data_IF_218134447972
#
_entry.id   IF_218134447972
#
_cell.length_a   1.000
_cell.length_b   1.000
_cell.length_c   1.000
_cell.angle_alpha   90.00
_cell.angle_beta   90.00
_cell.angle_gamma   90.00
#
_symmetry.space_group_name_H-M   'P 1'
#
loop_
_entity.id
_entity.type
_entity.pdbx_description
1 polymer ?
#
# COMPACT_ATOMS: atom_id res chain seq x y z
N UNK A 1 19.00 -36.63 -3.24
CA UNK A 1 19.15 -37.33 -4.80
C UNK A 1 17.44 -36.95 -5.43
N UNK A 2 17.07 -35.78 -5.21
CA UNK A 2 15.61 -35.38 -5.60
C UNK A 2 15.99 -33.77 -6.23
N UNK A 3 17.10 -33.80 -6.73
CA UNK A 3 16.79 -31.64 -6.84
C UNK A 3 17.79 -31.51 -8.38
N UNK A 4 17.83 -32.36 -9.38
CA UNK A 4 18.51 -32.30 -10.37
C UNK A 4 17.90 -32.30 -11.96
N UNK A 5 16.66 -32.11 -12.00
CA UNK A 5 15.89 -32.74 -13.02
C UNK A 5 15.59 -31.52 -13.56
N UNK A 6 16.16 -30.40 -13.54
CA UNK A 6 15.94 -28.93 -14.17
C UNK A 6 17.30 -28.86 -15.29
N UNK A 7 18.29 -29.46 -15.07
CA UNK A 7 19.37 -28.69 -15.71
C UNK A 7 19.68 -29.85 -16.76
N UNK A 8 18.69 -30.60 -17.01
CA UNK A 8 18.94 -32.12 -18.60
C UNK A 8 18.26 -30.99 -19.71
N UNK A 9 17.42 -29.85 -19.49
CA UNK A 9 16.78 -29.50 -20.55
C UNK A 9 17.75 -28.01 -21.78
N UNK A 10 18.53 -27.77 -20.97
CA UNK A 10 19.90 -26.73 -21.88
C UNK A 10 21.34 -27.14 -21.57
N UNK A 11 21.61 -28.22 -23.30
CA UNK A 11 22.76 -28.24 -23.03
C UNK A 11 24.60 -27.66 -23.07
N UNK A 12 24.37 -26.30 -23.71
CA UNK A 12 25.44 -25.92 -23.64
C UNK A 12 26.25 -24.85 -22.77
N UNK A 13 25.60 -24.77 -21.52
CA UNK A 13 26.09 -23.72 -20.44
C UNK A 13 25.90 -24.39 -19.01
N UNK A 14 25.01 -25.40 -19.13
CA UNK A 14 24.36 -26.22 -17.86
C UNK A 14 25.78 -27.24 -17.22
N UNK A 15 26.88 -27.26 -18.14
CA UNK A 15 27.87 -28.51 -17.84
C UNK A 15 28.87 -27.33 -16.67
N UNK A 16 28.87 -26.09 -17.52
CA UNK A 16 29.91 -25.29 -16.71
C UNK A 16 29.39 -25.31 -14.85
N UNK A 17 28.22 -24.57 -15.46
CA UNK A 17 27.37 -24.19 -13.86
C UNK A 17 27.44 -25.93 -12.78
N UNK A 18 26.92 -26.56 -13.71
CA UNK A 18 27.21 -27.85 -12.72
C UNK A 18 28.59 -28.47 -12.60
N UNK A 19 29.79 -28.05 -13.49
CA UNK A 19 31.29 -27.96 -13.35
C UNK A 19 31.67 -26.96 -12.15
N UNK A 20 30.92 -25.74 -11.85
CA UNK A 20 31.55 -24.88 -10.91
C UNK A 20 31.10 -25.30 -9.44
N UNK A 21 29.44 -25.87 -9.61
CA UNK A 21 28.83 -26.56 -8.67
C UNK A 21 29.66 -27.67 -7.86
N UNK A 22 30.34 -28.31 -8.92
CA UNK A 22 31.39 -29.53 -8.14
C UNK A 22 32.75 -29.20 -7.86
N UNK A 23 33.17 -27.92 -8.83
CA UNK A 23 34.44 -27.77 -8.23
C UNK A 23 34.75 -26.63 -6.95
N UNK A 24 33.62 -25.84 -7.43
CA UNK A 24 33.63 -24.49 -6.05
C UNK A 24 32.60 -24.96 -4.40
N UNK A 25 33.26 -24.84 -3.52
CA UNK A 25 32.87 -24.61 -1.89
C UNK A 25 32.22 -23.65 -2.06
N UNK A 26 32.28 -22.88 -3.06
CA UNK A 26 31.67 -20.77 -2.94
C UNK A 26 30.77 -21.08 -3.21
N UNK A 27 29.97 -21.64 -3.86
CA UNK A 27 28.48 -21.55 -4.54
C UNK A 27 27.79 -20.75 -3.99
N UNK A 28 27.07 -19.64 -5.21
CA UNK A 28 26.53 -18.58 -4.44
C UNK A 28 25.41 -18.11 -5.49
N UNK A 29 24.16 -18.20 -5.02
CA UNK A 29 23.16 -17.87 -5.92
C UNK A 29 22.93 -16.20 -6.17
N UNK A 30 23.81 -15.78 -5.68
CA UNK A 30 23.83 -14.39 -5.88
C UNK A 30 25.02 -14.25 -7.22
N UNK A 31 26.31 -15.05 -7.30
CA UNK A 31 27.06 -14.89 -8.20
C UNK A 31 26.31 -15.81 -9.39
N UNK A 32 25.66 -16.52 -9.22
CA UNK A 32 24.71 -16.94 -10.90
C UNK A 32 24.03 -16.17 -11.55
N UNK A 33 23.58 -15.18 -10.30
CA UNK A 33 22.70 -14.15 -10.74
C UNK A 33 23.36 -12.99 -11.28
N UNK A 34 24.30 -12.34 -10.84
CA UNK A 34 24.99 -11.50 -11.50
C UNK A 34 25.56 -11.62 -12.24
N UNK A 35 26.54 -12.98 -12.95
CA UNK A 35 26.75 -13.42 -14.27
C UNK A 35 26.30 -13.69 -15.44
N UNK A 36 24.69 -14.59 -14.76
CA UNK A 36 23.84 -14.91 -15.69
C UNK A 36 22.26 -14.39 -15.96
N UNK A 37 22.02 -13.54 -14.63
CA UNK A 37 20.42 -13.10 -14.78
C UNK A 37 20.54 -11.98 -14.76
N UNK A 38 21.29 -10.93 -14.68
CA UNK A 38 21.26 -9.78 -14.68
C UNK A 38 21.07 -8.67 -16.05
N UNK A 39 21.61 -9.28 -17.31
CA UNK A 39 21.82 -8.60 -18.42
C UNK A 39 20.54 -8.56 -19.47
N UNK A 40 19.88 -7.45 -19.77
CA UNK A 40 18.63 -7.32 -20.43
C UNK A 40 18.92 -7.12 -21.65
N UNK A 41 20.24 -7.02 -22.20
CA UNK A 41 19.57 -6.59 -23.84
C UNK A 41 20.50 -8.02 -24.30
N UNK A 42 20.95 -8.81 -23.69
CA UNK A 42 20.84 -10.28 -23.83
C UNK A 42 19.86 -11.40 -24.09
N UNK A 43 19.37 -11.44 -25.30
CA UNK A 43 18.28 -12.30 -25.58
C UNK A 43 17.99 -13.97 -24.77
N UNK A 44 19.27 -14.25 -23.44
CA UNK A 44 19.86 -15.01 -22.92
C UNK A 44 18.87 -15.06 -21.70
N UNK A 45 18.10 -14.03 -21.22
CA UNK A 45 17.01 -13.65 -19.67
C UNK A 45 15.79 -14.21 -20.21
N UNK A 46 15.67 -14.02 -21.15
CA UNK A 46 13.83 -14.61 -21.60
C UNK A 46 14.27 -16.08 -21.42
N UNK A 47 15.10 -16.60 -22.17
CA UNK A 47 15.48 -18.33 -22.26
C UNK A 47 16.06 -18.67 -20.80
N UNK A 48 16.72 -18.06 -19.81
CA UNK A 48 17.59 -18.65 -19.14
C UNK A 48 16.68 -18.35 -17.64
N UNK A 49 15.33 -18.15 -17.34
CA UNK A 49 14.56 -17.78 -16.51
C UNK A 49 14.99 -19.15 -15.17
N UNK A 50 15.39 -19.58 -15.62
CA UNK A 50 15.75 -20.68 -14.55
C UNK A 50 16.75 -20.43 -13.77
N UNK A 51 17.76 -19.94 -14.19
CA UNK A 51 18.73 -19.19 -13.24
C UNK A 51 18.28 -18.56 -11.90
N UNK A 52 17.38 -17.18 -12.26
CA UNK A 52 16.70 -17.13 -11.29
C UNK A 52 16.66 -18.14 -10.36
N UNK A 53 15.27 -18.87 -10.64
CA UNK A 53 14.82 -20.11 -9.59
C UNK A 53 15.57 -20.98 -9.05
N UNK A 54 17.24 -21.46 -9.70
CA UNK A 54 18.43 -21.82 -8.73
C UNK A 54 18.86 -20.97 -8.11
N UNK A 55 18.91 -19.65 -8.43
CA UNK A 55 19.14 -18.75 -7.67
C UNK A 55 18.53 -18.82 -6.33
N UNK A 56 17.67 -18.45 -6.05
CA UNK A 56 16.37 -18.36 -5.08
C UNK A 56 16.94 -20.09 -3.77
N UNK A 57 17.31 -20.78 -4.60
CA UNK A 57 17.52 -22.08 -4.23
C UNK A 57 18.80 -22.01 -3.82
N UNK A 58 19.83 -21.22 -3.76
CA UNK A 58 21.34 -21.61 -3.30
C UNK A 58 21.71 -20.30 -3.09
N UNK A 59 20.96 -19.02 -2.52
CA UNK A 59 21.32 -17.99 -2.22
C UNK A 59 20.58 -17.55 -1.32
N UNK A 60 21.41 -16.32 -0.60
CA UNK A 60 20.61 -15.72 0.67
C UNK A 60 19.80 -14.79 0.94
N UNK A 61 19.87 -13.61 1.57
CA UNK A 61 18.95 -12.83 1.68
C UNK A 61 19.81 -11.51 0.69
N UNK A 62 20.85 -11.72 -0.10
CA UNK A 62 21.60 -10.88 -1.02
C UNK A 62 20.90 -10.67 -2.17
N UNK A 63 20.25 -11.92 -2.77
CA UNK A 63 19.23 -11.90 -3.69
C UNK A 63 18.39 -10.87 -3.73
N UNK A 64 17.24 -10.56 -2.88
CA UNK A 64 16.94 -9.69 -2.35
C UNK A 64 17.54 -8.48 -3.22
N UNK A 65 18.21 -8.04 -2.41
CA UNK A 65 19.53 -6.64 -2.81
C UNK A 65 19.23 -6.50 -4.32
N UNK A 66 19.80 -7.83 -4.78
CA UNK A 66 19.98 -7.81 -6.72
C UNK A 66 18.94 -7.48 -7.62
N UNK A 67 17.68 -8.49 -6.88
CA UNK A 67 16.66 -8.19 -7.72
C UNK A 67 15.96 -7.60 -7.96
N UNK A 68 15.73 -6.72 -6.84
CA UNK A 68 14.14 -5.61 -6.31
C UNK A 68 14.60 -4.60 -6.95
N UNK A 69 16.10 -4.23 -7.23
CA UNK A 69 16.45 -3.13 -8.43
C UNK A 69 16.02 -3.49 -10.04
N UNK A 70 16.32 -4.30 -9.90
CA UNK A 70 16.02 -5.23 -11.38
C UNK A 70 14.85 -5.28 -12.07
N UNK A 71 14.00 -5.64 -11.19
CA UNK A 71 12.32 -5.69 -11.44
C UNK A 71 12.08 -4.35 -11.55
N UNK A 72 12.50 -3.50 -10.81
CA UNK A 72 11.94 -1.85 -11.76
C UNK A 72 11.90 -1.31 -13.13
N UNK A 73 13.77 -1.78 -13.29
CA UNK A 73 14.45 -1.60 -14.48
C UNK A 73 13.93 -2.42 -15.49
N UNK A 74 13.72 -4.15 -15.50
CA UNK A 74 12.81 -4.38 -16.27
C UNK A 74 11.57 -4.30 -16.91
N UNK A 75 10.79 -3.12 -15.75
CA UNK A 75 9.47 -2.94 -15.98
C UNK A 75 9.60 -1.73 -16.63
N UNK A 76 10.48 -1.09 -16.74
CA UNK A 76 10.83 0.68 -17.43
C UNK A 76 11.16 0.33 -19.28
N UNK A 77 12.22 -0.84 -19.21
CA UNK A 77 12.40 -1.37 -20.50
C UNK A 77 11.47 -2.33 -20.79
N UNK A 78 10.33 -2.44 -20.77
CA UNK A 78 9.29 -3.15 -21.02
C UNK A 78 9.45 -4.43 -20.90
N UNK A 79 9.92 -5.31 -19.99
CA UNK A 79 10.21 -6.78 -20.19
C UNK A 79 9.42 -7.03 -18.57
N UNK A 80 8.06 -6.85 -18.89
CA UNK A 80 6.95 -6.98 -17.61
C UNK A 80 6.73 -8.46 -16.94
N UNK A 81 7.06 -9.42 -18.45
CA UNK A 81 7.24 -11.03 -17.98
C UNK A 81 8.17 -11.48 -16.94
N UNK A 82 9.53 -10.78 -17.24
CA UNK A 82 10.77 -10.96 -16.58
C UNK A 82 11.22 -10.38 -15.30
N UNK A 83 10.41 -9.55 -14.92
CA UNK A 83 10.00 -8.84 -14.20
C UNK A 83 8.82 -9.24 -12.85
N UNK A 84 8.00 -9.99 -13.78
CA UNK A 84 6.92 -10.44 -12.80
C UNK A 84 7.48 -12.12 -12.44
N UNK A 85 8.68 -12.79 -13.02
CA UNK A 85 8.91 -13.94 -12.76
C UNK A 85 10.33 -13.78 -11.34
N UNK A 86 11.05 -12.99 -11.65
CA UNK A 86 11.48 -12.17 -10.17
C UNK A 86 11.27 -11.76 -9.61
N UNK A 87 9.57 -11.08 -9.25
CA UNK A 87 8.69 -10.73 -8.23
C UNK A 87 8.43 -13.01 -7.47
N UNK A 88 8.14 -13.60 -7.97
CA UNK A 88 7.99 -14.75 -7.72
C UNK A 88 9.23 -15.19 -7.22
N UNK A 89 10.32 -15.19 -8.23
CA UNK A 89 11.47 -16.15 -7.10
C UNK A 89 12.20 -14.79 -6.02
N UNK A 90 11.90 -13.66 -5.54
CA UNK A 90 11.61 -13.23 -4.27
C UNK A 90 10.74 -14.06 -3.18
N UNK A 91 9.62 -14.34 -3.92
CA UNK A 91 8.83 -14.91 -2.94
C UNK A 91 9.06 -16.66 -2.54
N UNK A 92 9.94 -16.92 -3.18
CA UNK A 92 10.32 -18.58 -2.92
C UNK A 92 11.31 -18.59 -1.62
N UNK A 93 12.39 -16.85 -1.68
CA UNK A 93 13.38 -16.96 -0.22
C UNK A 93 12.21 -17.29 1.22
N UNK A 94 11.12 -17.27 1.18
CA UNK A 94 10.58 -17.59 2.26
C UNK A 94 10.91 -16.47 3.85
N UNK A 95 11.87 -14.42 3.30
CA UNK A 95 12.30 -14.15 3.97
C UNK A 95 11.40 -12.77 4.35
N UNK A 96 11.61 -12.51 5.33
CA UNK A 96 10.32 -11.23 5.92
C UNK A 96 11.35 -9.73 4.79
N UNK A 97 12.53 -9.82 4.38
CA UNK A 97 12.74 -8.61 3.95
C UNK A 97 12.33 -8.87 1.86
N UNK A 98 12.47 -10.44 1.73
CA UNK A 98 12.15 -10.56 0.37
C UNK A 98 10.08 -9.81 0.57
N UNK A 99 9.60 -10.43 1.51
CA UNK A 99 8.15 -9.93 1.34
C UNK A 99 7.94 -8.92 1.38
N UNK A 100 8.70 -7.61 2.28
CA UNK A 100 8.91 -6.19 1.90
C UNK A 100 9.25 -6.03 0.90
N UNK A 101 10.01 -6.55 0.13
CA UNK A 101 10.48 -5.88 -1.40
C UNK A 101 9.13 -6.09 -2.20
N UNK A 102 8.62 -7.38 -2.21
CA UNK A 102 7.42 -7.41 -3.03
C UNK A 102 6.08 -6.92 -2.33
N UNK A 103 6.13 -6.30 -1.44
CA UNK A 103 5.02 -5.58 -1.56
C UNK A 103 5.30 -3.71 -1.74
N UNK A 104 6.72 -3.26 -1.36
CA UNK A 104 7.41 -1.89 -2.31
C UNK A 104 6.79 -2.39 -3.92
N UNK A 105 7.42 -3.20 -4.49
CA UNK A 105 7.34 -3.24 -5.83
C UNK A 105 5.77 -3.62 -6.50
N UNK A 106 4.64 -4.35 -5.63
CA UNK A 106 3.44 -4.25 -5.41
C UNK A 106 2.92 -2.29 -6.24
N UNK A 107 3.27 -1.40 -4.87
CA UNK A 107 3.16 -0.43 -4.78
C UNK A 107 3.53 0.59 -5.51
N UNK A 108 4.70 0.06 -6.09
CA UNK A 108 5.07 1.34 -7.02
C UNK A 108 5.58 0.90 -8.83
N UNK A 109 4.83 -0.14 -8.88
CA UNK A 109 5.00 -0.70 -10.44
C UNK A 109 3.61 -0.64 -10.87
N UNK A 110 3.85 0.19 -11.91
CA UNK A 110 2.41 0.15 -12.76
C UNK A 110 2.28 -1.14 -13.80
N UNK A 111 3.11 -1.65 -14.12
CA UNK A 111 2.91 -3.30 -15.03
C UNK A 111 1.68 -4.07 -14.80
N UNK A 112 0.82 -4.63 -14.87
CA UNK A 112 0.05 -5.35 -14.22
C UNK A 112 0.22 -6.94 -13.89
N UNK A 113 1.14 -6.90 -15.32
CA UNK A 113 1.34 -8.95 -14.83
C UNK A 113 2.37 -8.52 -13.80
N UNK A 114 3.71 -7.81 -13.41
CA UNK A 114 4.45 -7.27 -12.05
C UNK A 114 3.67 -7.31 -10.90
N UNK A 115 2.21 -6.90 -10.92
CA UNK A 115 1.74 -6.42 -9.83
C UNK A 115 0.83 -7.55 -9.44
N UNK A 116 0.32 -8.32 -10.19
CA UNK A 116 -0.29 -9.59 -10.16
C UNK A 116 0.57 -10.58 -9.57
N UNK A 117 1.79 -10.79 -10.26
CA UNK A 117 2.73 -12.07 -9.67
C UNK A 117 3.21 -11.08 -7.98
N UNK A 118 3.04 -9.88 -8.15
CA UNK A 118 3.39 -9.66 -6.52
C UNK A 118 2.37 -9.45 -5.47
N UNK A 119 0.91 -9.93 -6.03
CA UNK A 119 -0.44 -9.85 -5.24
C UNK A 119 -0.27 -11.84 -5.10
N UNK A 120 -0.42 -12.25 -6.34
CA UNK A 120 -0.07 -13.39 -5.52
C UNK A 120 0.67 -14.15 -5.03
N UNK A 121 2.01 -13.42 -5.00
CA UNK A 121 3.12 -13.37 -3.81
C UNK A 121 2.94 -13.90 -2.12
N UNK A 122 2.05 -12.47 -2.37
CA UNK A 122 1.80 -12.24 -0.91
C UNK A 122 0.79 -13.06 -0.21
N UNK A 123 -0.28 -13.19 -1.31
CA UNK A 123 -1.33 -13.80 -0.73
C UNK A 123 -1.05 -15.26 -0.36
N UNK A 124 -0.58 -16.37 -1.62
CA UNK A 124 0.49 -17.29 -1.03
C UNK A 124 1.40 -16.93 0.44
N UNK A 125 1.84 -16.09 0.43
CA UNK A 125 2.75 -16.21 1.74
C UNK A 125 1.85 -16.00 3.23
N UNK A 126 0.39 -15.14 2.98
CA UNK A 126 -0.13 -14.72 3.48
C UNK A 126 -0.79 -16.41 4.18
N UNK A 127 -1.45 -16.51 3.02
CA UNK A 127 -2.17 -18.30 3.47
C UNK A 127 -1.16 -19.56 4.13
N UNK A 128 -0.05 -19.55 3.24
CA UNK A 128 1.20 -20.07 4.43
C UNK A 128 1.30 -19.67 6.13
N UNK A 129 1.12 -18.66 6.25
CA UNK A 129 1.08 -18.01 7.51
C UNK A 129 -0.39 -18.15 8.81
N UNK A 130 -1.26 -18.42 8.08
CA UNK A 130 -2.84 -18.76 8.23
C UNK A 130 -3.26 -17.29 8.52
N UNK A 131 -3.18 -16.00 7.96
CA UNK A 131 -3.38 -14.79 7.65
C UNK A 131 -3.89 -14.39 6.28
N UNK A 132 -4.52 -13.13 6.31
CA UNK A 132 -5.08 -12.39 5.31
C UNK A 132 -3.94 -11.86 4.47
N UNK A 133 -4.11 -11.12 3.34
CA UNK A 133 -2.97 -10.01 2.60
C UNK A 133 -3.04 -9.43 3.79
N UNK A 134 -4.06 -8.62 3.97
CA UNK A 134 -3.81 -7.45 4.77
C UNK A 134 -3.12 -7.65 6.21
N UNK A 135 -3.55 -8.40 6.93
CA UNK A 135 -2.91 -9.09 7.80
C UNK A 135 -0.89 -9.15 7.97
N UNK A 136 -0.88 -9.89 6.41
CA UNK A 136 0.61 -10.01 6.46
C UNK A 136 1.05 -8.45 6.26
N UNK A 137 0.47 -7.59 5.29
CA UNK A 137 0.90 -6.24 5.01
C UNK A 137 0.93 -5.22 6.20
N UNK A 138 0.35 -5.23 7.49
CA UNK A 138 0.22 -4.93 8.49
C UNK A 138 1.29 -5.33 9.07
N UNK A 139 1.62 -6.73 9.07
CA UNK A 139 3.37 -7.09 10.13
C UNK A 139 4.29 -6.86 8.74
N UNK A 140 4.26 -6.55 7.65
CA UNK A 140 5.64 -5.78 7.16
C UNK A 140 5.72 -4.63 7.28
N UNK A 141 5.14 -3.47 8.03
CA UNK A 141 5.10 -2.08 8.09
C UNK A 141 6.21 -2.00 8.80
N UNK A 142 7.60 -1.66 8.09
CA UNK A 142 8.90 -1.48 8.92
C UNK A 142 8.95 -0.40 10.01
N UNK A 143 10.05 0.07 10.96
CA UNK A 143 9.88 1.08 11.62
C UNK A 143 11.39 2.16 10.85
N UNK A 144 11.24 1.81 9.89
CA UNK A 144 12.46 2.52 9.25
C UNK A 144 13.89 2.88 9.37
N UNK A 145 13.79 1.79 10.97
CA UNK A 145 15.32 1.76 11.63
C UNK A 145 15.24 2.52 12.78
N UNK A 146 13.78 3.45 13.29
CA UNK A 146 13.35 3.80 14.60
C UNK A 146 13.28 3.14 15.53
N UNK A 147 14.19 3.27 16.68
CA UNK A 147 13.91 2.43 17.57
C UNK A 147 12.65 2.32 18.58
N UNK A 148 12.67 1.36 19.51
CA UNK A 148 11.28 1.79 20.25
C UNK A 148 10.76 2.88 21.09
N UNK A 149 11.55 3.98 21.19
CA UNK A 149 11.47 5.63 21.90
C UNK A 149 10.67 6.25 20.36
N UNK A 150 10.73 5.86 18.84
CA UNK A 150 10.85 6.61 17.79
C UNK A 150 11.67 7.27 18.02
N UNK A 151 13.00 6.94 18.24
CA UNK A 151 14.45 7.89 17.47
C UNK A 151 15.56 7.37 16.78
N UNK A 152 16.06 7.71 16.29
CA UNK A 152 17.64 7.09 15.49
C UNK A 152 18.66 8.45 15.65
N UNK A 153 19.78 8.02 16.05
CA UNK A 153 20.97 8.56 16.28
C UNK A 153 21.86 8.88 14.96
N UNK A 154 22.20 9.95 14.72
CA UNK A 154 23.23 9.88 13.53
C UNK A 154 24.50 11.03 13.70
N UNK A 155 25.72 10.24 13.62
CA UNK A 155 26.47 10.55 14.19
C UNK A 155 27.05 11.33 13.18
N UNK A 156 28.10 12.28 13.77
CA UNK A 156 29.14 13.06 13.07
C UNK A 156 30.77 13.00 13.81
N UNK A 157 30.74 12.01 14.43
CA UNK A 157 32.13 11.75 15.13
C UNK A 157 31.32 12.30 17.10
N UNK A 158 31.90 13.47 17.16
CA UNK A 158 31.77 13.85 18.79
C UNK A 158 30.60 14.91 18.87
N UNK A 159 30.22 15.30 17.56
CA UNK A 159 28.65 15.41 17.63
C UNK A 159 28.00 14.66 16.93
N UNK A 160 26.10 14.38 17.32
CA UNK A 160 25.25 13.77 17.36
C UNK A 160 23.69 14.32 17.59
N UNK A 161 23.27 13.90 16.43
CA UNK A 161 21.62 14.20 16.27
C UNK A 161 20.62 12.94 16.37
N UNK A 162 19.83 13.31 17.08
CA UNK A 162 18.72 12.71 17.54
C UNK A 162 17.77 12.82 16.16
N UNK A 163 17.31 11.97 15.57
CA UNK A 163 16.22 11.97 14.41
C UNK A 163 14.77 11.63 15.60
N UNK A 164 13.74 11.96 14.68
CA UNK A 164 12.11 11.41 15.53
C UNK A 164 11.43 12.16 14.17
N UNK A 165 10.21 11.36 14.48
CA UNK A 165 9.17 11.82 13.32
C UNK A 165 8.23 12.55 14.19
N UNK A 166 7.80 13.62 13.66
CA UNK A 166 7.16 14.84 14.72
C UNK A 166 5.42 14.45 14.23
N UNK A 167 4.30 15.21 15.08
CA UNK A 167 3.07 15.05 14.83
C UNK A 167 2.88 14.91 13.06
N UNK A 168 3.22 15.82 12.52
CA UNK A 168 3.07 15.88 10.78
C UNK A 168 3.60 14.88 10.02
N UNK A 169 4.17 14.11 10.39
CA UNK A 169 4.60 12.92 9.80
C UNK A 169 6.07 13.08 9.48
N UNK A 170 6.79 13.75 9.94
CA UNK A 170 8.46 14.60 8.66
C UNK A 170 9.16 14.05 9.82
N UNK A 171 9.81 13.42 9.31
CA UNK A 171 12.03 13.78 9.98
C UNK A 171 12.20 15.10 10.12
N UNK A 172 12.69 14.93 11.98
CA UNK A 172 13.05 16.06 12.37
C UNK A 172 14.46 15.64 12.60
N UNK A 173 15.35 16.49 12.81
CA UNK A 173 16.71 16.09 13.46
C UNK A 173 16.87 17.40 14.86
N UNK A 174 16.77 16.94 16.27
CA UNK A 174 17.65 17.30 17.62
C UNK A 174 19.01 17.64 17.58
N UNK A 175 19.29 18.61 17.78
CA UNK A 175 20.48 18.79 17.91
C UNK A 175 20.87 18.29 19.44
N UNK A 176 21.44 17.70 20.03
CA UNK A 176 21.62 16.74 21.43
C UNK A 176 22.44 17.84 22.02
N UNK A 177 23.65 18.82 22.02
CA UNK A 177 24.06 19.86 22.34
C UNK A 177 23.47 21.32 22.81
N UNK A 178 22.07 21.12 22.09
CA UNK A 178 21.29 22.76 21.96
C UNK A 178 19.71 22.54 22.05
N UNK A 179 19.80 21.08 22.41
CA UNK A 179 18.56 21.08 22.04
C UNK A 179 17.29 21.47 20.79
N UNK A 180 17.84 21.90 20.08
CA UNK A 180 16.72 22.97 19.03
C UNK A 180 17.01 21.88 17.58
N UNK A 181 15.70 21.66 17.18
CA UNK A 181 15.09 21.04 16.05
C UNK A 181 15.18 21.39 14.73
N UNK A 182 16.01 21.07 13.87
CA UNK A 182 16.57 21.69 12.88
C UNK A 182 15.66 20.72 11.57
N UNK A 183 15.10 21.24 10.27
CA UNK A 183 14.58 20.32 9.10
C UNK A 183 15.38 19.89 8.29
N UNK A 184 16.88 20.16 8.57
CA UNK A 184 18.15 19.56 8.03
C UNK A 184 19.63 19.35 8.61
N UNK A 185 20.20 18.73 8.27
CA UNK A 185 21.47 18.09 9.17
C UNK A 185 22.45 19.48 8.77
N UNK A 186 23.18 20.12 9.63
CA UNK A 186 24.12 21.42 9.37
C UNK A 186 25.24 20.72 8.08
N UNK A 187 25.93 21.51 7.83
CA UNK A 187 27.46 21.49 7.37
C UNK A 187 28.25 20.54 8.69
N UNK A 188 28.98 19.91 8.43
CA UNK A 188 30.09 19.01 9.56
C UNK A 188 31.07 20.83 10.08
N UNK A 189 31.37 21.01 11.53
CA UNK A 189 32.28 21.72 11.83
C UNK A 189 33.75 21.39 11.68
N UNK A 190 34.94 21.86 11.94
CA UNK A 190 36.10 21.56 11.96
C UNK A 190 36.14 20.73 12.83
N UNK A 191 35.53 20.31 13.97
CA UNK A 191 35.60 19.03 15.05
C UNK A 191 35.27 17.88 14.24
N UNK A 192 33.89 18.11 13.29
CA UNK A 192 33.32 16.52 12.97
C UNK A 192 34.61 15.97 12.12
N UNK A 193 34.14 14.47 12.07
CA UNK A 193 34.55 13.70 10.99
C UNK A 193 33.57 13.54 9.43
N UNK A 194 33.89 14.09 8.53
CA UNK A 194 33.32 14.76 7.23
C UNK A 194 33.12 13.14 6.72
N UNK A 195 33.48 12.62 6.87
CA UNK A 195 33.12 11.22 6.33
C UNK A 195 31.69 10.73 7.26
N UNK A 196 31.60 10.57 8.27
CA UNK A 196 30.52 10.28 8.80
C UNK A 196 29.89 11.23 8.59
N UNK A 197 30.00 12.73 8.63
CA UNK A 197 29.05 13.60 7.93
C UNK A 197 28.10 13.34 6.93
N UNK A 198 28.98 13.15 5.72
CA UNK A 198 28.53 12.89 4.31
C UNK A 198 27.42 11.72 4.83
N UNK A 199 27.75 10.53 5.15
CA UNK A 199 27.14 9.10 5.70
C UNK A 199 25.71 9.61 6.21
N UNK A 200 25.62 10.50 7.23
CA UNK A 200 24.54 10.76 7.78
C UNK A 200 23.53 11.79 7.54
N UNK A 201 24.29 12.67 6.55
CA UNK A 201 23.60 13.74 5.55
C UNK A 201 22.74 12.88 4.59
N UNK A 202 23.62 11.72 3.82
CA UNK A 202 22.96 10.55 3.01
C UNK A 202 22.00 9.88 3.40
N UNK A 203 22.33 9.55 4.75
CA UNK A 203 20.91 8.77 5.43
C UNK A 203 20.00 9.02 5.90
N UNK A 204 19.84 10.79 6.22
CA UNK A 204 18.63 11.25 7.11
C UNK A 204 18.42 11.87 5.28
N UNK A 205 18.47 12.08 4.36
CA UNK A 205 17.72 12.30 3.09
C UNK A 205 17.12 11.34 2.69
N UNK A 206 17.87 9.59 2.78
CA UNK A 206 17.02 8.95 2.13
C UNK A 206 15.86 8.92 3.31
N UNK A 207 16.09 8.64 4.59
CA UNK A 207 15.05 8.71 5.62
C UNK A 207 13.82 9.32 5.23
N UNK A 208 13.81 10.50 4.68
CA UNK A 208 13.17 11.65 4.35
C UNK A 208 12.46 11.30 3.53
N UNK A 209 12.88 10.53 2.11
CA UNK A 209 12.05 9.70 1.13
C UNK A 209 11.41 8.86 1.53
N UNK A 210 12.18 7.81 2.16
CA UNK A 210 11.59 6.39 2.38
C UNK A 210 9.93 6.50 3.27
N UNK A 211 10.27 7.80 4.51
CA UNK A 211 9.14 8.15 5.35
C UNK A 211 7.84 8.76 4.61
N UNK A 212 7.99 9.74 3.71
CA UNK A 212 6.98 10.17 2.77
C UNK A 212 6.39 9.23 2.34
N UNK A 213 6.84 8.29 1.34
CA UNK A 213 6.59 7.31 0.33
C UNK A 213 5.80 6.47 1.41
N UNK A 214 6.26 5.62 3.00
CA UNK A 214 5.49 5.03 3.44
C UNK A 214 4.12 5.68 3.88
N UNK A 215 4.09 7.19 4.31
CA UNK A 215 2.83 7.70 4.95
C UNK A 215 2.13 7.77 3.90
N UNK A 216 2.14 8.28 2.72
CA UNK A 216 1.45 8.58 1.27
C UNK A 216 0.96 7.14 1.37
N UNK A 217 1.84 5.90 1.19
CA UNK A 217 0.99 4.50 1.36
C UNK A 217 -0.15 3.76 2.32
N UNK A 218 0.69 4.35 3.68
CA UNK A 218 -0.12 4.10 4.89
C UNK A 218 -1.70 4.96 4.96
N UNK A 219 -1.63 6.15 4.50
CA UNK A 219 -2.10 7.26 4.67
C UNK A 219 -3.96 6.71 3.37
N UNK A 220 -3.50 6.02 2.57
CA UNK A 220 -4.01 5.45 1.26
C UNK A 220 -4.78 4.24 2.12
N UNK A 221 -4.04 3.46 2.43
CA UNK A 221 -4.35 1.90 3.03
C UNK A 221 -5.19 2.15 4.09
N UNK A 222 -5.59 3.13 5.28
CA UNK A 222 -6.18 3.30 6.47
C UNK A 222 -7.39 3.90 5.68
N UNK A 223 -7.42 5.14 4.32
CA UNK A 223 -8.56 5.57 3.85
C UNK A 223 -9.49 4.15 3.40
N UNK A 224 -8.79 3.63 2.65
CA UNK A 224 -9.52 2.48 2.45
C UNK A 224 -9.65 1.57 2.94
N UNK A 225 -9.17 1.26 3.95
CA UNK A 225 -9.39 0.08 5.11
C UNK A 225 -11.13 0.72 5.87
N UNK A 226 -11.13 2.45 5.93
CA UNK A 226 -12.15 2.82 6.34
C UNK A 226 -13.42 2.91 5.66
N UNK A 227 -13.17 3.01 4.23
CA UNK A 227 -13.84 2.79 3.43
C UNK A 227 -14.80 1.60 3.15
N UNK A 228 -14.30 0.49 3.29
CA UNK A 228 -14.25 -1.12 3.30
C UNK A 228 -15.06 -1.55 4.75
N UNK A 229 -14.88 -0.67 5.62
CA UNK A 229 -15.18 -1.00 7.06
C UNK A 229 -14.25 -2.10 8.07
N UNK A 230 -12.77 -2.14 7.83
CA UNK A 230 -11.88 -2.96 8.03
C UNK A 230 -11.59 -2.83 9.46
N UNK A 231 -11.68 -4.40 10.12
CA UNK A 231 -11.54 -4.24 11.02
C UNK A 231 -10.42 -5.13 11.98
N UNK A 232 -9.70 -4.69 12.92
CA UNK A 232 -8.79 -5.89 13.64
C UNK A 232 -9.10 -6.20 14.95
N UNK A 233 -8.76 -7.36 15.42
CA UNK A 233 -9.11 -7.19 16.50
C UNK A 233 -8.30 -6.32 17.60
N UNK A 234 -8.77 -6.14 18.43
CA UNK A 234 -8.06 -5.11 19.72
C UNK A 234 -6.40 -5.32 20.04
N UNK A 235 -5.84 -6.70 19.90
CA UNK A 235 -4.73 -7.60 19.87
C UNK A 235 -3.85 -6.64 18.84
N UNK A 236 -4.24 -7.07 17.25
CA UNK A 236 -3.82 -7.03 16.14
C UNK A 236 -3.66 -5.51 16.00
N UNK A 237 -4.78 -4.57 16.16
CA UNK A 237 -4.78 -3.13 16.96
C UNK A 237 -3.34 -2.67 17.33
N UNK A 238 -3.14 -3.07 18.55
CA UNK A 238 -2.19 -2.84 19.64
C UNK A 238 -1.15 -2.87 18.78
N UNK A 239 -0.57 -4.19 17.71
CA UNK A 239 0.71 -4.66 17.60
C UNK A 239 0.92 -4.00 16.48
N UNK A 240 -0.23 -3.18 15.27
CA UNK A 240 0.29 -2.80 14.31
C UNK A 240 0.28 -0.88 15.02
N UNK A 241 -0.30 -0.52 15.69
CA UNK A 241 -0.66 0.57 15.91
C UNK A 241 0.07 1.54 17.07
N UNK A 242 0.03 0.65 18.08
CA UNK A 242 0.77 0.95 19.49
C UNK A 242 2.30 0.48 19.34
N UNK A 243 2.65 -0.80 19.08
CA UNK A 243 4.10 -1.11 19.34
C UNK A 243 5.10 -0.65 17.93
N UNK A 244 3.89 -0.17 16.76
CA UNK A 244 4.97 0.61 15.80
C UNK A 244 5.21 1.53 15.61
N UNK A 245 6.28 2.62 16.09
CA UNK A 245 6.46 3.90 16.19
C UNK A 245 6.13 4.80 14.94
N UNK A 246 5.94 4.31 13.53
CA UNK A 246 5.41 4.95 12.92
C UNK A 246 4.04 4.72 12.51
N UNK A 247 3.44 3.55 12.89
CA UNK A 247 1.97 3.73 13.03
C UNK A 247 1.28 4.42 14.14
N UNK A 248 2.19 4.53 15.00
CA UNK A 248 1.61 6.08 16.02
C UNK A 248 1.30 6.76 15.71
N UNK A 249 1.92 7.05 14.69
CA UNK A 249 1.56 8.38 15.14
C UNK A 249 0.19 8.81 13.79
N UNK A 250 0.02 7.51 13.15
CA UNK A 250 -1.60 7.36 12.33
C UNK A 250 -2.43 7.35 13.72
N UNK A 251 -2.79 6.21 14.07
CA UNK A 251 -3.72 6.32 15.23
C UNK A 251 -3.92 7.37 16.09
N UNK A 252 -2.98 8.33 16.80
CA UNK A 252 -2.94 9.64 17.16
C UNK A 252 -3.62 10.38 16.03
N UNK A 253 -3.71 10.50 14.74
CA UNK A 253 -4.25 11.45 14.07
C UNK A 253 -5.53 10.66 13.80
N UNK A 254 -6.47 9.93 14.03
CA UNK A 254 -7.85 9.75 13.72
C UNK A 254 -8.23 8.79 14.88
N UNK A 255 -9.82 9.27 14.75
CA UNK A 255 -10.74 8.45 15.71
C UNK A 255 -11.09 7.26 15.58
N UNK A 256 -10.91 6.13 16.53
CA UNK A 256 -11.63 4.94 16.45
C UNK A 256 -12.63 4.50 16.83
N UNK A 257 -13.54 3.22 16.23
CA UNK A 257 -14.34 2.95 17.01
C UNK A 257 -13.83 1.62 17.47
N UNK A 258 -14.79 0.78 18.25
CA UNK A 258 -14.92 -0.38 18.65
C UNK A 258 -16.39 -1.12 18.02
N UNK A 259 -15.99 -2.13 17.48
CA UNK A 259 -17.65 -2.71 16.76
C UNK A 259 -17.80 -4.23 17.59
N UNK A 260 -18.98 -4.50 16.93
CA UNK A 260 -19.84 -5.82 17.30
C UNK A 260 -20.81 -5.86 16.18
N UNK A 261 -20.87 -7.48 15.81
CA UNK A 261 -21.52 -7.34 14.49
C UNK A 261 -21.46 -6.21 13.60
N UNK A 262 -20.41 -5.68 12.92
CA UNK A 262 -20.72 -5.00 12.13
C UNK A 262 -21.17 -3.45 12.92
N UNK A 263 -21.44 -3.13 13.96
CA UNK A 263 -22.09 -2.06 14.19
C UNK A 263 -21.00 -1.48 15.28
N UNK A 264 -21.08 -0.44 15.21
CA UNK A 264 -20.14 1.02 16.25
C UNK A 264 -20.95 0.46 17.74
N UNK A 265 -19.80 0.62 18.64
CA UNK A 265 -20.48 0.48 19.97
C UNK A 265 -19.99 1.13 20.74
N UNK A 266 -18.55 1.96 20.59
CA UNK A 266 -17.72 3.36 21.23
C UNK A 266 -17.20 3.66 20.29
N UNK A 267 -16.55 4.97 20.62
CA UNK A 267 -15.78 5.81 19.74
C UNK A 267 -14.56 6.02 21.06
N UNK A 268 -13.20 5.77 20.48
CA UNK A 268 -12.09 6.60 21.64
C UNK A 268 -11.07 7.00 20.85
N UNK A 269 -10.22 8.19 20.79
CA UNK A 269 -9.03 8.20 20.32
C UNK A 269 -7.82 8.09 21.08
N UNK A 270 -6.77 7.40 20.50
CA UNK A 270 -5.59 7.14 21.28
C UNK A 270 -4.49 8.42 21.36
N UNK A 271 -3.98 8.30 22.57
CA UNK A 271 -2.98 9.57 23.00
C UNK A 271 -1.48 9.30 22.70
N UNK A 272 -0.74 10.34 22.94
CA UNK A 272 0.29 10.09 22.45
C UNK A 272 1.59 9.99 23.58
N UNK A 273 0.82 9.62 24.79
CA UNK A 273 1.28 9.15 26.31
C UNK A 273 0.86 7.65 26.32
N UNK A 274 0.03 7.09 25.34
CA UNK A 274 -0.52 5.43 24.91
C UNK A 274 -1.57 5.43 25.67
N UNK A 275 -2.48 6.36 26.21
CA UNK A 275 -3.82 6.29 26.54
C UNK A 275 -4.71 6.19 25.69
N UNK A 276 -6.15 5.99 26.19
CA UNK A 276 -7.03 5.90 25.62
C UNK A 276 -8.78 6.64 25.63
N UNK A 277 -8.96 7.97 25.41
CA UNK A 277 -9.77 8.91 25.68
C UNK A 277 -11.25 8.44 24.77
N UNK A 278 -12.03 8.76 25.33
CA UNK A 278 -13.75 9.30 25.18
C UNK A 278 -13.82 10.51 24.16
N UNK A 279 -14.71 10.90 23.95
CA UNK A 279 -15.25 12.32 23.06
C UNK A 279 -15.42 13.46 24.32
N UNK A 280 -15.39 13.04 25.55
CA UNK A 280 -15.54 13.61 26.93
C UNK A 280 -14.54 13.59 27.56
N UNK A 281 -13.01 13.80 26.82
CA UNK A 281 -12.29 13.33 27.44
C UNK A 281 -11.80 12.42 28.62
N UNK A 282 -12.57 11.70 28.77
CA UNK A 282 -12.47 10.32 29.88
C UNK A 282 -11.42 9.33 29.49
N UNK A 283 -11.35 8.97 30.51
CA UNK A 283 -10.08 7.24 30.27
C UNK A 283 -10.75 6.78 29.90
N UNK A 284 -10.35 6.03 28.78
CA UNK A 284 -11.36 4.90 28.14
C UNK A 284 -10.18 3.43 27.99
N UNK A 285 -10.74 2.29 28.31
CA UNK A 285 -10.00 1.31 28.41
C UNK A 285 -10.67 0.14 27.27
N UNK A 286 -9.79 0.04 26.44
CA UNK A 286 -9.90 -0.85 24.98
C UNK A 286 -10.12 -2.54 25.32
N UNK A 287 -11.15 -2.85 25.48
CA UNK A 287 -11.22 -4.38 25.78
C UNK A 287 -10.61 -5.01 24.88
N UNK A 288 -10.09 -6.47 25.49
CA UNK A 288 -9.44 -7.24 24.31
C UNK A 288 -9.91 -7.87 23.48
N UNK A 289 -11.29 -8.22 23.89
CA UNK A 289 -12.44 -8.99 22.37
C UNK A 289 -12.72 -7.94 21.60
N UNK A 290 -12.93 -6.92 21.58
CA UNK A 290 -13.29 -6.08 20.88
C UNK A 290 -12.55 -6.28 19.36
N UNK A 291 -13.40 -5.46 18.47
CA UNK A 291 -13.16 -5.56 17.01
C UNK A 291 -13.27 -4.21 16.97
N UNK A 292 -11.68 -3.50 16.47
CA UNK A 292 -11.36 -2.44 16.40
C UNK A 292 -11.35 -1.75 15.17
N UNK A 293 -12.18 -0.56 14.48
CA UNK A 293 -11.95 0.05 13.16
C UNK A 293 -12.22 1.77 12.80
N UNK A 294 -11.73 1.97 12.05
CA UNK A 294 -11.73 3.75 11.22
C UNK A 294 -13.22 4.04 11.69
N UNK A 295 -13.61 5.17 12.27
CA UNK A 295 -14.90 5.68 12.43
C UNK A 295 -15.07 6.71 10.89
N UNK A 296 -16.46 5.78 10.57
CA UNK A 296 -16.76 6.91 9.19
C UNK A 296 -18.30 7.70 9.79
N UNK A 297 -18.32 8.81 9.39
CA UNK A 297 -19.03 9.94 10.22
C UNK A 297 -20.84 9.57 9.96
N UNK A 298 -20.77 8.62 8.92
CA UNK A 298 -22.19 8.71 8.83
C UNK A 298 -22.87 7.46 9.98
N UNK A 299 -21.95 7.29 10.99
CA UNK A 299 -22.18 6.38 12.15
C UNK A 299 -22.12 6.96 13.75
N UNK A 300 -22.04 8.81 13.47
CA UNK A 300 -21.84 9.11 14.70
C UNK A 300 -23.22 10.23 14.22
N UNK A 301 -23.86 10.80 15.42
CA UNK A 301 -24.80 11.84 15.85
C UNK A 301 -23.78 13.17 15.45
N UNK A 302 -24.70 14.30 15.59
CA UNK A 302 -23.88 15.10 15.05
C UNK A 302 -23.41 16.00 16.40
N UNK A 303 -23.87 15.49 17.72
CA UNK A 303 -23.01 16.23 18.75
C UNK A 303 -21.86 15.43 18.78
N UNK A 304 -21.66 14.15 18.97
CA UNK A 304 -20.32 13.06 18.97
C UNK A 304 -19.65 13.60 18.20
N UNK A 305 -19.74 13.73 16.55
CA UNK A 305 -19.05 13.56 15.11
C UNK A 305 -18.25 15.53 15.65
N UNK A 306 -19.13 17.09 16.07
CA UNK A 306 -18.66 17.76 16.62
C UNK A 306 -17.76 17.22 17.83
N UNK A 307 -18.10 17.05 18.45
CA UNK A 307 -17.14 16.91 19.64
C UNK A 307 -15.76 16.39 19.09
N UNK A 308 -15.51 15.06 18.67
CA UNK A 308 -14.72 14.56 17.91
C UNK A 308 -13.64 15.79 17.24
N UNK A 309 -14.24 16.48 16.37
CA UNK A 309 -13.47 17.78 15.71
C UNK A 309 -13.10 18.45 16.50
N UNK A 310 -13.69 19.16 17.36
CA UNK A 310 -13.07 20.04 18.72
C UNK A 310 -12.41 19.52 19.36
N UNK A 311 -11.97 17.63 19.76
CA UNK A 311 -10.88 17.57 20.34
C UNK A 311 -9.85 17.38 19.33
N UNK A 312 -10.00 17.13 18.19
CA UNK A 312 -8.80 16.97 17.20
C UNK A 312 -8.05 18.66 16.86
N UNK A 313 -8.71 19.73 16.57
CA UNK A 313 -8.74 21.10 17.16
C UNK A 313 -7.95 21.85 18.25
N UNK A 314 -8.24 21.21 19.04
CA UNK A 314 -7.74 21.72 20.24
C UNK A 314 -6.27 20.85 20.58
N UNK A 315 -6.24 19.94 20.13
CA UNK A 315 -4.63 19.41 20.33
C UNK A 315 -4.13 19.76 18.61
N UNK A 316 -4.55 20.70 18.33
CA UNK A 316 -3.64 20.65 16.55
C UNK A 316 -3.53 19.72 16.29
N UNK A 317 -4.50 18.65 16.23
CA UNK A 317 -4.07 17.28 15.10
C UNK A 317 -5.03 17.11 14.00
N UNK A 318 -3.77 17.22 13.00
CA UNK A 318 -4.09 17.66 11.47
C UNK A 318 -4.30 15.62 11.44
N UNK A 319 -5.43 14.96 10.70
CA UNK A 319 -5.61 14.24 10.24
C UNK A 319 -5.02 13.50 9.29
N UNK A 320 -3.92 12.36 8.94
CA UNK A 320 -3.53 11.93 8.11
C UNK A 320 -4.46 11.35 6.57
N UNK A 321 -5.45 11.51 6.58
CA UNK A 321 -6.24 11.92 5.84
C UNK A 321 -7.82 12.58 6.12
N UNK A 322 -8.54 12.80 4.93
CA UNK A 322 -9.87 13.18 5.59
C UNK A 322 -10.83 12.10 5.96
N UNK A 323 -11.19 12.69 7.55
CA UNK A 323 -12.03 11.15 7.83
C UNK A 323 -13.19 12.17 8.93
N UNK A 324 -13.23 13.16 9.79
CA UNK A 324 -14.40 13.22 10.41
C UNK A 324 -15.34 14.32 9.16
N UNK A 325 -14.88 15.13 8.22
CA UNK A 325 -15.32 15.92 7.23
C UNK A 325 -15.53 15.63 6.22
N UNK A 326 -15.36 13.93 6.02
CA UNK A 326 -16.07 13.22 4.67
C UNK A 326 -17.27 13.65 4.46
N UNK A 327 -17.81 14.19 2.86
CA UNK A 327 -19.12 13.96 2.79
C UNK A 327 -19.62 13.06 2.85
N UNK A 328 -20.94 13.16 3.30
CA UNK A 328 -21.93 11.87 3.17
C UNK A 328 -23.06 11.28 2.21
N UNK A 329 -23.09 10.90 1.80
CA UNK A 329 -24.28 10.66 0.54
C UNK A 329 -25.00 9.54 0.93
N UNK A 330 -26.02 9.54 0.80
CA UNK A 330 -27.44 8.65 0.81
C UNK A 330 -27.77 8.35 -0.63
N UNK A 331 -28.64 7.47 -0.69
CA UNK A 331 -29.75 7.21 -1.74
C UNK A 331 -30.84 8.17 -1.24
N UNK A 332 -31.17 8.85 -1.95
CA UNK A 332 -32.96 9.62 -2.05
C UNK A 332 -33.83 8.42 -1.89
N UNK A 333 -35.03 8.98 -1.33
CA UNK A 333 -36.11 8.02 -1.04
C UNK A 333 -36.73 7.55 -2.70
N UNK A 334 -37.11 8.12 -3.86
CA UNK A 334 -36.86 7.61 -5.19
C UNK A 334 -36.07 6.99 -5.30
N UNK A 335 -34.77 6.84 -5.42
CA UNK A 335 -33.54 5.90 -5.99
C UNK A 335 -33.63 5.24 -5.21
N UNK A 336 -33.80 4.35 -3.95
CA UNK A 336 -33.40 3.47 -3.50
C UNK A 336 -34.16 2.04 -4.07
N UNK A 337 -35.33 2.18 -4.97
CA UNK A 337 -35.77 0.89 -5.71
C UNK A 337 -35.10 0.86 -7.32
N UNK A 338 -34.25 1.82 -7.63
CA UNK A 338 -33.30 1.65 -9.24
C UNK A 338 -32.29 1.03 -8.59
N UNK A 339 -31.83 0.28 -9.49
CA UNK A 339 -30.86 -0.35 -9.77
C UNK A 339 -29.96 0.11 -10.40
N UNK A 340 -29.92 1.50 -10.96
CA UNK A 340 -28.78 2.69 -11.70
C UNK A 340 -28.99 3.38 -10.61
N UNK A 341 -27.47 3.92 -10.55
CA UNK A 341 -27.07 5.70 -9.83
C UNK A 341 -26.91 6.08 -11.18
N UNK A 342 -28.39 7.81 -11.59
CA UNK A 342 -27.73 8.17 -12.66
C UNK A 342 -27.32 9.58 -12.24
N UNK A 343 -27.21 10.00 -10.63
CA UNK A 343 -27.10 11.47 -10.47
C UNK A 343 -25.59 11.91 -10.37
N UNK A 344 -25.01 11.25 -11.38
CA UNK A 344 -23.32 11.72 -11.26
C UNK A 344 -23.27 13.04 -11.90
N UNK A 345 -22.03 13.74 -11.62
CA UNK A 345 -21.39 14.96 -12.02
C UNK A 345 -21.59 14.75 -14.04
N UNK A 346 -22.72 16.05 -14.21
CA UNK A 346 -22.95 16.17 -15.70
C UNK A 346 -21.83 16.79 -15.88
N UNK A 347 -20.20 16.82 -16.66
CA UNK A 347 -19.62 17.40 -16.98
C UNK A 347 -18.47 16.86 -17.81
N UNK A 348 -17.37 17.47 -18.31
CA UNK A 348 -16.76 16.74 -19.32
C UNK A 348 -15.47 16.36 -18.03
N UNK A 349 -14.67 15.47 -18.31
CA UNK A 349 -13.33 15.12 -17.40
C UNK A 349 -12.15 14.44 -18.12
N UNK A 350 -11.09 14.75 -17.73
CA UNK A 350 -9.92 14.87 -18.39
C UNK A 350 -9.79 12.93 -19.02
N UNK A 351 -9.59 12.71 -19.97
CA UNK A 351 -9.40 11.01 -20.11
C UNK A 351 -7.87 10.30 -19.29
N UNK A 352 -7.30 11.02 -18.89
CA UNK A 352 -6.21 10.72 -18.20
C UNK A 352 -6.15 11.15 -16.53
N UNK A 353 -6.78 12.59 -16.45
CA UNK A 353 -6.64 12.81 -14.96
C UNK A 353 -7.79 11.94 -14.31
N UNK A 354 -8.67 12.12 -14.47
CA UNK A 354 -10.14 11.18 -13.89
C UNK A 354 -9.56 9.73 -13.59
N UNK A 355 -9.34 9.15 -14.65
CA UNK A 355 -9.11 8.09 -14.58
C UNK A 355 -7.57 7.23 -13.69
N UNK A 356 -6.75 8.33 -13.07
CA UNK A 356 -5.66 8.05 -11.75
C UNK A 356 -6.21 8.83 -10.62
N UNK A 357 -6.92 9.58 -10.89
CA UNK A 357 -7.70 9.67 -9.82
C UNK A 357 -8.42 9.08 -9.00
N UNK A 358 -9.54 8.17 -9.84
CA UNK A 358 -10.13 6.81 -9.22
C UNK A 358 -9.03 5.73 -9.05
N UNK A 359 -8.19 5.26 -9.80
CA UNK A 359 -7.07 4.69 -9.28
C UNK A 359 -6.24 4.79 -7.94
N UNK A 360 -6.41 6.09 -7.81
CA UNK A 360 -5.84 6.37 -6.19
C UNK A 360 -6.59 6.13 -5.36
N UNK A 361 -7.85 5.77 -5.85
CA UNK A 361 -8.96 5.66 -4.45
C UNK A 361 -9.77 4.08 -4.62
N UNK A 362 -8.36 2.87 -5.29
CA UNK A 362 -8.53 1.53 -5.29
C UNK A 362 -9.61 1.04 -6.67
N UNK A 363 -9.68 1.85 -7.46
CA UNK A 363 -10.62 1.60 -8.75
C UNK A 363 -9.97 1.01 -9.50
N UNK A 364 -10.48 0.27 -10.41
CA UNK A 364 -9.64 -0.62 -11.86
C UNK A 364 -10.07 -0.31 -12.66
N UNK A 365 -9.41 0.11 -13.84
CA UNK A 365 -9.90 -0.20 -14.98
C UNK A 365 -10.38 -1.28 -15.86
N UNK A 366 -11.47 -1.38 -16.23
CA UNK A 366 -12.20 -2.87 -17.08
C UNK A 366 -11.05 -3.20 -17.88
N UNK A 367 -11.34 -4.57 -18.77
CA UNK A 367 -10.84 -4.77 -19.56
C UNK A 367 -11.10 -3.75 -20.83
N UNK A 368 -10.00 -3.92 -21.49
CA UNK A 368 -9.82 -3.34 -22.99
C UNK A 368 -10.40 -3.91 -23.91
N UNK A 369 -11.45 -3.32 -24.45
CA UNK A 369 -11.94 -4.03 -25.60
C UNK A 369 -11.51 -3.83 -27.20
N UNK A 370 -12.61 -3.43 -27.89
CA UNK A 370 -11.41 -3.49 -29.28
C UNK A 370 -10.69 -2.07 -29.61
N UNK A 371 -9.54 -2.33 -29.91
CA UNK A 371 -9.41 -0.96 -29.93
C UNK A 371 -8.71 -0.45 -28.94
N UNK A 372 -8.37 -1.28 -27.95
CA UNK A 372 -7.77 -0.48 -26.78
C UNK A 372 -8.82 0.21 -25.38
N UNK A 373 -9.91 0.51 -26.20
CA UNK A 373 -10.62 1.13 -25.29
C UNK A 373 -11.07 0.29 -24.06
N UNK A 374 -11.72 1.19 -23.00
CA UNK A 374 -12.47 0.97 -21.83
C UNK A 374 -13.44 1.33 -21.23
N UNK A 375 -14.54 0.93 -21.09
CA UNK A 375 -15.57 1.84 -20.69
C UNK A 375 -16.75 1.75 -19.22
N UNK A 376 -15.55 0.85 -18.16
CA UNK A 376 -15.39 0.67 -17.21
C UNK A 376 -14.62 1.24 -16.06
N UNK A 377 -14.99 1.58 -14.64
CA UNK A 377 -13.98 1.32 -13.71
C UNK A 377 -15.04 0.42 -12.49
N UNK A 378 -14.06 -0.56 -12.10
CA UNK A 378 -14.55 -1.05 -10.34
C UNK A 378 -14.01 -1.10 -9.07
N UNK A 379 -14.93 -0.87 -8.21
CA UNK A 379 -14.38 -0.76 -6.72
C UNK A 379 -14.76 -2.27 -6.16
N UNK A 380 -14.08 -2.67 -5.52
CA UNK A 380 -14.42 -4.19 -4.82
C UNK A 380 -14.73 -3.37 -3.41
N UNK A 381 -15.37 -3.94 -2.65
CA UNK A 381 -16.11 -3.96 -1.48
C UNK A 381 -16.48 -5.56 -0.68
N UNK A 382 -15.54 -5.93 -0.56
CA UNK A 382 -15.46 -7.58 -0.26
C UNK A 382 -16.28 -8.19 -1.21
N UNK A 383 -17.75 -9.02 -0.69
CA UNK A 383 -18.44 -9.35 -1.66
C UNK A 383 -19.33 -8.53 -2.60
N UNK A 384 -19.14 -7.19 -2.28
CA UNK A 384 -20.06 -6.40 -3.55
C UNK A 384 -18.62 -5.29 -4.47
N UNK A 385 -19.54 -5.60 -5.74
CA UNK A 385 -18.43 -4.49 -6.47
C UNK A 385 -19.44 -3.16 -6.75
N UNK A 386 -18.90 -1.97 -7.23
CA UNK A 386 -19.03 -0.68 -7.70
C UNK A 386 -18.70 -1.01 -9.12
N UNK A 387 -19.38 -0.93 -10.04
CA UNK A 387 -19.45 -0.41 -11.55
C UNK A 387 -19.55 1.28 -11.98
N UNK A 388 -18.54 1.64 -12.19
CA UNK A 388 -18.88 3.09 -12.73
C UNK A 388 -18.54 2.64 -14.41
N UNK A 389 -19.60 3.12 -15.24
CA UNK A 389 -19.82 3.52 -16.83
C UNK A 389 -19.70 5.00 -17.46
N UNK A 390 -18.55 4.86 -18.21
CA UNK A 390 -18.72 6.29 -18.51
C UNK A 390 -17.78 5.88 -20.27
N UNK A 391 -18.57 7.05 -20.93
CA UNK A 391 -18.24 7.09 -22.44
C UNK A 391 -17.09 6.59 -23.40
N UNK A 392 -15.97 6.19 -22.36
CA UNK A 392 -14.57 5.12 -22.60
C UNK A 392 -13.02 6.45 -23.01
N UNK A 393 -12.27 5.31 -22.56
CA UNK A 393 -10.91 5.94 -23.19
C UNK A 393 -9.76 4.74 -23.26
N UNK A 394 -8.54 5.31 -23.87
CA UNK A 394 -8.04 4.41 -24.64
C UNK A 394 -6.96 4.14 -23.43
N UNK A 395 -6.94 2.80 -23.13
CA UNK A 395 -5.68 2.35 -22.05
C UNK A 395 -4.04 2.86 -22.57
N UNK A 396 -3.88 3.27 -23.45
CA UNK A 396 -2.50 4.01 -23.62
C UNK A 396 -2.62 5.40 -24.12
N UNK A 397 -2.19 6.52 -23.58
CA UNK A 397 -2.71 7.89 -23.66
C UNK A 397 -1.77 8.30 -24.10
N UNK A 398 -2.59 9.21 -25.02
CA UNK A 398 -1.86 9.84 -26.34
C UNK A 398 -3.01 11.42 -26.55
N UNK A 399 -1.61 12.28 -27.46
CA UNK A 399 -2.51 13.43 -27.17
C UNK A 399 -3.43 13.49 -28.48
N UNK A 400 -4.73 14.11 -28.19
CA UNK A 400 -6.06 14.26 -28.89
C UNK A 400 -7.24 12.90 -28.68
N UNK A 401 -7.20 13.03 -27.24
CA UNK A 401 -7.93 11.87 -26.69
C UNK A 401 -8.95 12.95 -25.90
N UNK A 402 -10.69 12.43 -26.50
CA UNK A 402 -11.32 13.29 -26.40
C UNK A 402 -11.59 13.06 -24.71
N UNK A 403 -12.64 14.13 -24.28
CA UNK A 403 -12.90 14.09 -22.74
C UNK A 403 -14.03 13.41 -22.73
N UNK A 404 -14.21 12.59 -21.18
CA UNK A 404 -15.16 11.57 -20.74
C UNK A 404 -16.22 12.27 -20.03
N UNK A 405 -17.27 11.69 -20.38
CA UNK A 405 -18.51 11.72 -19.43
C UNK A 405 -19.12 10.55 -18.48
N UNK A 406 -19.46 10.53 -17.31
CA UNK A 406 -20.20 9.38 -16.78
C UNK A 406 -21.49 9.39 -16.85
N UNK A 407 -21.70 8.09 -17.10
CA UNK A 407 -23.26 7.63 -17.39
C UNK A 407 -23.56 7.12 -16.90
N UNK A 408 -23.29 6.16 -15.83
CA UNK A 408 -24.40 5.30 -14.47
C UNK A 408 -23.18 4.50 -14.01
N UNK A 409 -23.77 4.53 -12.48
CA UNK A 409 -23.26 3.80 -11.55
C UNK A 409 -23.86 2.66 -11.05
N UNK A 410 -23.21 1.24 -10.84
CA UNK A 410 -24.08 0.04 -10.29
C UNK A 410 -23.40 -0.91 -9.43
N UNK A 411 -24.35 -1.83 -8.61
CA UNK A 411 -23.81 -2.37 -7.88
C UNK A 411 -24.06 -4.09 -7.64
N UNK A 412 -23.21 -4.76 -7.73
CA UNK A 412 -23.60 -5.61 -7.95
C UNK A 412 -22.77 -7.06 -6.98
N UNK A 413 -23.02 -8.11 -6.64
CA UNK A 413 -22.41 -9.35 -6.26
C UNK A 413 -21.98 -9.84 -6.93
N UNK A 414 -20.44 -10.71 -7.39
CA UNK A 414 -19.65 -11.37 -8.55
C UNK A 414 -19.84 -12.65 -8.37
N UNK A 415 -20.56 -13.56 -8.80
CA UNK A 415 -20.63 -15.44 -9.00
C UNK A 415 -19.32 -16.05 -8.77
N UNK A 416 -18.29 -14.97 -9.34
CA UNK A 416 -17.01 -15.59 -8.97
C UNK A 416 -15.95 -14.49 -9.14
N UNK A 417 -15.17 -14.32 -7.67
CA UNK A 417 -13.65 -13.22 -7.76
C UNK A 417 -12.90 -13.02 -8.55
N UNK A 418 -12.93 -13.92 -9.72
CA UNK A 418 -12.16 -14.14 -10.69
C UNK A 418 -12.71 -13.87 -12.09
N UNK A 419 -12.21 -12.76 -12.88
CA UNK A 419 -12.91 -12.37 -14.37
C UNK A 419 -14.15 -12.10 -14.18
N UNK A 420 -15.07 -11.77 -13.11
CA UNK A 420 -16.11 -11.19 -12.88
C UNK A 420 -16.72 -9.81 -14.33
N UNK A 421 -15.36 -9.30 -14.41
CA UNK A 421 -15.55 -7.90 -15.19
C UNK A 421 -15.93 -9.07 -16.96
N UNK A 422 -15.78 -10.13 -17.19
CA UNK A 422 -16.66 -10.91 -18.48
C UNK A 422 -18.00 -11.63 -18.61
N UNK A 423 -18.57 -11.11 -17.01
CA UNK A 423 -20.41 -11.82 -16.71
C UNK A 423 -21.37 -10.86 -16.69
N UNK A 424 -22.44 -11.03 -17.03
CA UNK A 424 -23.32 -9.49 -16.94
C UNK A 424 -24.11 -10.27 -15.43
N UNK A 425 -23.60 -9.21 -14.35
CA UNK A 425 -24.37 -9.69 -13.24
C UNK A 425 -25.80 -8.55 -13.04
N UNK A 426 -26.41 -9.28 -11.74
CA UNK A 426 -27.55 -8.55 -11.61
C UNK A 426 -27.31 -7.76 -10.52
N UNK A 427 -27.24 -6.33 -10.72
CA UNK A 427 -27.60 -5.06 -10.10
C UNK A 427 -28.50 -5.39 -8.97
N UNK A 428 -27.90 -4.33 -7.87
CA UNK A 428 -28.66 -4.63 -6.70
C UNK A 428 -29.43 -3.51 -6.45
N UNK A 429 -30.67 -3.08 -5.50
CA UNK A 429 -31.37 -1.67 -5.50
C UNK A 429 -30.09 -1.36 -4.51
N UNK A 430 -30.62 0.45 -4.91
CA UNK A 430 -29.62 1.33 -4.31
C UNK A 430 -29.59 1.55 -2.46
N UNK A 431 -30.78 0.98 -2.08
CA UNK A 431 -31.25 1.24 -1.07
C UNK A 431 -31.05 -0.25 -0.17
N UNK A 432 -30.68 -1.23 -1.22
CA UNK A 432 -29.79 -2.74 -0.13
C UNK A 432 -28.45 -2.38 -0.14
N UNK A 433 -27.68 -1.47 -0.71
CA UNK A 433 -26.75 -1.30 -0.49
C UNK A 433 -25.67 -0.35 0.67
N UNK A 434 -25.10 -0.56 1.52
CA UNK A 434 -24.57 -0.90 2.58
C UNK A 434 -23.93 0.82 2.50
N UNK A 435 -25.00 1.49 3.82
CA UNK A 435 -24.39 3.38 3.23
C UNK A 435 -23.27 3.77 3.78
N UNK A 436 -22.49 3.37 4.75
CA UNK A 436 -21.01 3.49 4.29
C UNK A 436 -20.57 3.35 2.47
N UNK A 437 -20.92 2.12 2.47
CA UNK A 437 -20.37 1.27 0.86
C UNK A 437 -20.58 2.41 -0.51
N UNK A 438 -21.90 2.77 -0.63
CA UNK A 438 -22.65 3.93 -1.25
C UNK A 438 -22.16 5.29 -0.77
N UNK A 439 -22.27 6.10 0.16
CA UNK A 439 -21.40 7.12 0.30
C UNK A 439 -20.00 7.20 0.17
N UNK A 440 -18.73 6.37 0.08
CA UNK A 440 -17.77 6.52 -0.08
C UNK A 440 -17.39 6.06 -1.65
N UNK A 441 -18.17 5.04 -2.12
CA UNK A 441 -18.41 5.54 -3.72
C UNK A 441 -18.79 6.60 -4.46
N UNK A 442 -19.49 6.76 -4.38
CA UNK A 442 -19.73 8.67 -4.40
C UNK A 442 -18.75 9.46 -4.21
N UNK A 443 -18.61 9.95 -2.95
CA UNK A 443 -17.37 10.44 -2.33
C UNK A 443 -15.82 10.26 -3.45
N UNK A 444 -15.95 8.75 -3.84
CA UNK A 444 -14.72 9.19 -4.48
C UNK A 444 -14.48 9.38 -5.93
N UNK A 445 -16.35 9.22 -6.34
CA UNK A 445 -16.09 9.95 -8.01
C UNK A 445 -16.19 11.32 -7.58
N UNK A 446 -17.03 11.82 -6.46
CA UNK A 446 -16.96 13.66 -6.34
C UNK A 446 -15.60 14.09 -6.24
N UNK A 447 -14.67 13.17 -5.32
CA UNK A 447 -13.38 13.84 -5.36
C UNK A 447 -12.49 14.12 -6.62
N UNK A 448 -13.03 12.51 -7.54
CA UNK A 448 -11.91 12.32 -8.50
C UNK A 448 -12.75 13.35 -9.93
N UNK A 449 -13.61 13.66 -9.74
CA UNK A 449 -14.33 14.72 -10.26
C UNK A 449 -13.63 16.78 -9.89
N UNK A 450 -13.02 16.49 -8.95
CA UNK A 450 -12.41 17.95 -8.57
C UNK A 450 -13.43 19.05 -7.98
N UNK A 451 -14.85 17.58 -6.94
CA UNK A 451 -15.58 18.00 -6.10
C UNK A 451 -15.29 17.74 -5.14
#
# INVERSE_FOLDING_TARGET
MRRFVILTTYPEWTLDIVSEMYQSYAFSGEKLLERYGLDPDDGAVAKEKWVMYLSALFGDNQIVRILAPQIKEWTEISRGAIAADAVRVLAYLKEPSALMAIDKIKRSVKNRQVKSAAEEALQLAADNMGLTSEQLEDRLVTTLGFDKKGTMQLSYGERSFLIKVNRDLQVVALNEETGKSVKSLPAPAQKDDAKLAAQSKARFTQLKKDLKTMVTIQAQRLEESLSKQRLWTAGEWKALFVENVIMQKFAVGLIWGTYEDGQLINTFRYMEDGTFNTVDEDEYELPSGSLVGLIHPLELDQSTLEGWKTQLEDYEIKQPFEQLNRQIHVPEDEDKNKVEYDRLPESEFSPTAFPKALEKYGWVKGPAQDGGWYHEFYKEYGDLVAELRFSGTSITYYEGLEEITLESLHFFKPGSQKHYYYSDHKSIALGEIAGRVFSETIYDILRASGR
#
